data_IF_320030986362
#
_entry.id   IF_320030986362
#
_cell.length_a   1.000
_cell.length_b   1.000
_cell.length_c   1.000
_cell.angle_alpha   90.00
_cell.angle_beta   90.00
_cell.angle_gamma   90.00
#
_symmetry.space_group_name_H-M   'P 1'
#
loop_
_entity.id
_entity.type
_entity.pdbx_description
1 polymer ?
#
# COMPACT_ATOMS: atom_id res chain seq x y z
N UNK A 1 -0.74 12.49 -6.99
CA UNK A 1 -0.37 12.06 -5.60
C UNK A 1 0.31 10.37 -5.64
N UNK A 2 1.31 10.36 -5.38
CA UNK A 2 1.79 8.53 -5.16
C UNK A 2 2.37 7.90 -3.81
N UNK A 3 2.38 7.22 -3.23
CA UNK A 3 2.51 6.86 -1.80
C UNK A 3 4.06 6.60 -2.11
N UNK A 4 4.41 6.67 -3.03
CA UNK A 4 5.91 6.63 -3.04
C UNK A 4 7.00 7.21 -3.97
N UNK A 5 7.96 7.31 -3.65
CA UNK A 5 8.92 8.12 -5.06
C UNK A 5 9.82 7.73 -5.45
N UNK A 6 10.72 7.66 -6.61
CA UNK A 6 11.46 7.12 -7.39
C UNK A 6 13.09 6.92 -6.08
N UNK A 7 13.00 8.38 -5.17
CA UNK A 7 14.12 8.07 -4.52
C UNK A 7 13.68 6.87 -3.39
N UNK A 8 12.58 6.40 -3.07
CA UNK A 8 12.06 6.16 -1.96
C UNK A 8 12.76 4.15 -2.59
N UNK A 9 12.16 4.13 -3.95
CA UNK A 9 12.55 2.96 -4.93
C UNK A 9 14.05 2.89 -4.69
N UNK A 10 15.36 3.87 -5.12
CA UNK A 10 16.77 3.61 -5.63
C UNK A 10 17.16 3.54 -3.57
N UNK A 11 16.30 3.63 -2.89
CA UNK A 11 17.04 3.34 -1.46
C UNK A 11 16.60 1.89 -0.94
N UNK A 12 15.82 1.86 -1.68
CA UNK A 12 15.04 0.34 -1.49
C UNK A 12 16.33 -0.82 -1.81
N UNK A 13 16.04 -1.08 -3.28
CA UNK A 13 16.45 -1.76 -3.94
C UNK A 13 17.90 -1.24 -4.83
N UNK A 14 18.08 -0.47 -4.81
CA UNK A 14 19.68 0.04 -4.84
C UNK A 14 19.99 0.37 -6.37
N UNK A 15 20.71 0.97 -6.80
CA UNK A 15 21.00 1.85 -7.87
C UNK A 15 21.34 1.07 -9.18
N UNK A 16 21.92 -0.36 -8.89
CA UNK A 16 22.35 -1.22 -9.91
C UNK A 16 20.51 -1.48 -10.49
N UNK A 17 19.57 -2.13 -9.33
CA UNK A 17 18.79 -2.79 -9.48
C UNK A 17 17.74 -2.14 -10.30
N UNK A 18 17.67 -0.80 -10.18
CA UNK A 18 16.96 0.39 -10.63
C UNK A 18 17.20 0.70 -11.66
N UNK A 19 18.21 1.01 -12.37
CA UNK A 19 18.97 1.35 -13.53
C UNK A 19 18.25 -0.15 -14.65
N UNK A 20 18.66 -1.28 -14.22
CA UNK A 20 18.20 -2.17 -15.07
C UNK A 20 16.63 -2.22 -15.04
N UNK A 21 16.24 -2.03 -14.18
CA UNK A 21 14.36 -1.96 -14.20
C UNK A 21 13.74 -0.80 -15.25
N UNK A 22 14.84 0.23 -15.25
CA UNK A 22 13.97 1.56 -15.67
C UNK A 22 14.66 2.25 -16.66
N UNK A 23 16.07 1.86 -17.05
CA UNK A 23 17.10 2.45 -18.40
C UNK A 23 16.95 1.76 -19.55
N UNK A 24 15.46 1.74 -20.37
CA UNK A 24 15.44 1.68 -21.50
C UNK A 24 16.47 2.22 -22.52
N UNK A 25 17.12 3.46 -22.67
CA UNK A 25 17.73 3.96 -23.49
C UNK A 25 19.24 3.54 -23.47
N UNK A 26 19.54 2.39 -21.94
CA UNK A 26 21.09 2.40 -21.73
C UNK A 26 21.99 3.89 -21.68
N UNK A 27 21.59 4.51 -20.70
CA UNK A 27 22.05 5.92 -20.75
C UNK A 27 22.96 5.49 -19.53
N UNK A 28 22.86 4.19 -19.01
CA UNK A 28 23.46 3.99 -17.36
C UNK A 28 23.21 4.66 -16.12
N UNK A 29 21.96 5.28 -16.27
CA UNK A 29 21.22 5.82 -14.62
C UNK A 29 19.90 5.96 -15.09
N UNK A 30 19.14 5.67 -13.77
CA UNK A 30 17.61 5.38 -13.65
C UNK A 30 16.60 6.47 -14.23
N UNK A 31 16.06 6.29 -14.92
CA UNK A 31 15.30 6.83 -15.66
C UNK A 31 13.94 7.36 -15.03
N UNK A 32 13.93 8.80 -14.26
CA UNK A 32 13.07 8.78 -13.20
C UNK A 32 11.50 8.73 -13.81
N UNK A 33 10.90 9.55 -14.90
CA UNK A 33 9.89 9.03 -15.51
C UNK A 33 9.56 8.42 -15.86
N UNK A 34 10.15 6.82 -16.17
CA UNK A 34 9.47 5.25 -15.88
C UNK A 34 9.12 4.73 -15.02
N UNK A 35 10.13 5.69 -13.73
CA UNK A 35 10.10 4.91 -12.41
C UNK A 35 8.38 5.78 -11.69
N UNK A 36 8.56 6.83 -11.90
CA UNK A 36 7.20 7.70 -11.70
C UNK A 36 5.88 7.35 -12.28
N UNK A 37 6.09 6.46 -13.52
CA UNK A 37 5.14 6.27 -14.33
C UNK A 37 5.00 4.53 -13.49
N UNK A 38 5.48 4.03 -13.31
CA UNK A 38 4.96 2.63 -12.44
C UNK A 38 4.50 2.96 -11.21
N UNK A 39 5.08 3.92 -10.25
CA UNK A 39 4.67 3.95 -8.85
C UNK A 39 3.43 4.81 -9.00
N UNK A 40 2.85 5.71 -10.13
CA UNK A 40 1.56 6.24 -10.53
C UNK A 40 0.49 4.90 -10.75
N UNK A 41 1.11 3.88 -11.15
CA UNK A 41 0.21 2.81 -11.97
C UNK A 41 0.12 2.04 -10.56
N UNK A 42 1.10 1.77 -9.49
CA UNK A 42 0.57 1.11 -8.35
C UNK A 42 0.31 2.10 -7.18
N UNK A 43 0.28 3.34 -7.46
CA UNK A 43 -0.95 4.15 -6.31
C UNK A 43 -2.18 3.63 -6.69
N UNK A 44 -2.53 3.44 -8.29
CA UNK A 44 -3.88 3.37 -8.36
C UNK A 44 -4.56 2.08 -8.15
N UNK A 45 -3.46 1.03 -8.16
CA UNK A 45 -3.84 0.07 -7.95
C UNK A 45 -4.79 -0.57 -6.62
N UNK A 46 -3.34 0.50 -5.78
CA UNK A 46 -3.97 0.92 -3.97
C UNK A 46 -5.23 1.21 -3.78
N UNK A 47 -5.24 2.09 -4.39
CA UNK A 47 -6.59 3.52 -4.42
C UNK A 47 -7.79 2.55 -4.52
N UNK A 48 -7.52 1.48 -5.12
CA UNK A 48 -8.48 0.46 -5.60
C UNK A 48 -9.17 -0.60 -4.16
N UNK A 49 -8.50 -0.74 -3.65
CA UNK A 49 -8.16 -1.73 -2.11
C UNK A 49 -8.59 -0.59 -1.60
N UNK A 50 -8.56 0.75 -1.24
CA UNK A 50 -8.75 1.55 -0.13
C UNK A 50 -10.09 2.25 -0.26
N UNK A 51 -10.92 1.51 -0.38
CA UNK A 51 -12.48 2.29 -0.55
C UNK A 51 -12.51 2.75 1.05
N UNK A 52 -12.75 1.69 1.47
CA UNK A 52 -13.07 2.20 2.88
C UNK A 52 -12.39 3.45 4.03
N UNK A 53 -11.71 3.73 3.28
CA UNK A 53 -11.12 4.98 3.90
C UNK A 53 -10.96 6.21 3.17
N UNK A 54 -10.90 6.92 4.48
CA UNK A 54 -11.06 8.28 3.98
C UNK A 54 -10.10 9.23 3.09
N UNK A 55 -10.17 9.71 2.11
CA UNK A 55 -9.32 10.29 1.36
C UNK A 55 -9.61 11.99 0.66
N UNK A 56 -8.61 12.72 0.97
CA UNK A 56 -6.86 12.36 1.52
C UNK A 56 -6.65 11.94 3.06
N UNK A 57 -5.44 11.14 2.23
CA UNK A 57 -4.38 10.78 3.62
C UNK A 57 -3.67 12.20 4.01
N UNK A 58 -3.73 12.90 5.88
CA UNK A 58 -3.07 13.66 6.42
C UNK A 58 -1.40 13.26 5.84
N UNK A 59 -1.43 12.08 6.62
CA UNK A 59 0.08 11.33 6.39
C UNK A 59 -0.05 10.13 5.77
N UNK A 60 1.19 9.77 4.81
CA UNK A 60 1.16 8.11 4.36
C UNK A 60 1.21 7.03 4.97
N UNK A 61 0.71 5.98 5.27
CA UNK A 61 1.22 5.14 6.08
C UNK A 61 2.54 4.65 5.59
N UNK A 62 3.82 4.27 6.42
CA UNK A 62 4.79 3.67 5.74
C UNK A 62 4.41 2.33 4.65
N UNK A 63 3.50 1.51 5.35
CA UNK A 63 3.43 0.08 4.80
C UNK A 63 2.56 0.67 3.20
N UNK A 64 1.93 1.69 2.97
CA UNK A 64 1.57 1.81 1.97
C UNK A 64 2.52 2.45 0.91
N UNK A 65 4.06 3.22 1.27
CA UNK A 65 4.77 3.05 0.16
C UNK A 65 5.72 2.06 0.29
N UNK A 66 5.69 0.73 1.36
CA UNK A 66 6.60 -0.41 1.32
C UNK A 66 5.10 -1.22 0.13
N UNK A 67 4.23 -1.36 0.06
CA UNK A 67 3.24 -2.31 -1.02
C UNK A 67 3.41 -1.45 -2.54
N UNK A 68 3.42 0.11 -2.38
CA UNK A 68 3.94 0.70 -3.55
C UNK A 68 5.10 0.51 -3.85
N UNK A 69 6.33 0.25 -3.52
CA UNK A 69 7.28 0.17 -4.48
C UNK A 69 7.30 -1.34 -4.72
N UNK A 70 6.96 -1.98 -3.84
CA UNK A 70 7.20 -3.75 -4.41
C UNK A 70 5.82 -3.44 -5.68
N UNK A 71 4.89 -3.11 -5.48
CA UNK A 71 4.16 -2.78 -6.82
C UNK A 71 4.72 -2.36 -8.34
N UNK A 72 5.34 -1.31 -7.74
CA UNK A 72 5.98 -0.74 -9.16
C UNK A 72 7.05 -1.47 -9.45
N UNK A 73 7.86 -2.32 -8.73
CA UNK A 73 9.23 -3.00 -9.11
C UNK A 73 8.37 -4.46 -9.84
N UNK A 74 7.14 -4.61 -9.61
CA UNK A 74 6.72 -6.18 -10.37
C UNK A 74 6.24 -5.50 -11.67
N UNK A 75 5.84 -4.27 -11.87
CA UNK A 75 5.03 -3.75 -12.72
C UNK A 75 6.54 -3.67 -13.98
N UNK A 76 7.48 -2.80 -13.36
CA UNK A 76 8.86 -2.19 -14.11
C UNK A 76 9.59 -3.88 -14.51
N UNK A 77 9.55 -5.13 -13.78
CA UNK A 77 10.01 -6.17 -14.18
C UNK A 77 9.29 -7.51 -15.19
N UNK A 78 7.93 -6.71 -15.00
CA UNK A 78 6.78 -7.44 -15.79
C UNK A 78 7.26 -7.03 -17.36
N UNK A 79 7.37 -5.73 -17.56
CA UNK A 79 7.31 -4.80 -18.39
C UNK A 79 8.56 -5.49 -19.24
N UNK A 80 9.46 -5.71 -18.56
CA UNK A 80 11.17 -6.28 -19.07
C UNK A 80 11.69 -7.64 -19.29
N UNK A 81 10.14 -8.38 -19.05
CA UNK A 81 10.49 -10.12 -19.01
C UNK A 81 11.74 -10.21 -18.19
N UNK A 82 11.87 -9.36 -16.55
CA UNK A 82 12.47 -10.03 -16.12
C UNK A 82 12.53 -10.28 -14.75
N UNK A 83 10.95 -10.66 -14.45
CA UNK A 83 10.44 -11.20 -12.93
C UNK A 83 11.21 -12.25 -12.72
N UNK A 84 11.17 -12.33 -11.07
CA UNK A 84 11.93 -13.46 -10.48
C UNK A 84 10.84 -14.13 -9.70
N UNK A 85 11.20 -14.90 -9.25
CA UNK A 85 10.44 -15.61 -7.86
C UNK A 85 10.61 -14.38 -6.57
N UNK A 86 10.97 -13.68 -5.97
CA UNK A 86 11.11 -12.72 -5.26
C UNK A 86 10.49 -11.66 -5.80
N UNK A 87 10.02 -10.84 -6.80
CA UNK A 87 9.80 -9.83 -7.09
C UNK A 87 7.79 -10.76 -6.86
N UNK A 88 8.13 -11.45 -7.20
CA UNK A 88 6.64 -12.14 -7.90
C UNK A 88 6.00 -12.37 -6.27
N UNK A 89 6.76 -12.88 -5.72
CA UNK A 89 6.36 -13.16 -3.68
C UNK A 89 5.92 -11.85 -3.09
N UNK A 90 6.92 -10.86 -3.56
CA UNK A 90 6.37 -9.47 -2.71
C UNK A 90 5.44 -8.84 -3.14
N UNK A 91 4.91 -9.04 -4.71
CA UNK A 91 3.64 -8.49 -5.50
C UNK A 91 2.62 -9.48 -4.52
N UNK A 92 2.49 -10.40 -4.42
CA UNK A 92 1.38 -11.06 -4.17
C UNK A 92 0.89 -10.97 -2.60
N UNK A 93 2.18 -10.80 -1.92
CA UNK A 93 2.19 -10.82 -0.50
C UNK A 93 1.34 -9.49 -0.26
N UNK A 94 1.81 -8.08 -0.90
CA UNK A 94 0.91 -6.89 -1.22
C UNK A 94 -0.11 -6.78 -1.44
N UNK A 95 -0.63 -7.45 -2.44
CA UNK A 95 -1.84 -7.72 -3.21
C UNK A 95 -2.92 -8.56 -1.98
N UNK A 96 -2.35 -9.50 -1.67
CA UNK A 96 -2.74 -10.08 -0.62
C UNK A 96 -3.50 -9.70 0.72
N UNK A 97 -2.29 -8.77 1.12
CA UNK A 97 -2.96 -7.74 2.04
C UNK A 97 -3.85 -6.73 2.09
N UNK A 98 -3.61 -6.25 0.75
CA UNK A 98 -4.43 -5.21 0.09
C UNK A 98 -5.69 -5.90 0.19
N UNK A 99 -6.23 -6.77 -0.48
CA UNK A 99 -7.48 -7.79 -0.42
C UNK A 99 -7.96 -8.01 1.02
N UNK A 100 -7.41 -8.33 1.84
CA UNK A 100 -7.64 -8.33 3.18
C UNK A 100 -8.29 -6.80 3.90
N UNK A 101 -7.38 -5.61 3.49
CA UNK A 101 -7.72 -4.59 3.68
C UNK A 101 -8.84 -4.22 3.19
N UNK A 102 -9.45 -4.64 1.81
CA UNK A 102 -11.01 -4.34 1.13
C UNK A 102 -12.28 -5.13 1.65
N UNK A 103 -11.95 -6.11 2.24
CA UNK A 103 -12.91 -6.87 2.87
C UNK A 103 -12.90 -6.44 4.56
N UNK A 104 -12.04 -6.23 4.94
CA UNK A 104 -12.23 -5.13 6.65
C UNK A 104 -11.91 -6.36 6.90
N UNK A 105 -11.00 -7.07 6.88
CA UNK A 105 -10.45 -8.19 8.15
C UNK A 105 -8.81 -7.72 8.44
N UNK A 106 -8.45 -7.27 7.68
CA UNK A 106 -7.28 -6.33 8.05
C UNK A 106 -7.16 -4.69 7.94
N UNK A 107 -6.91 -4.39 8.26
CA UNK A 107 -6.82 -2.39 8.71
C UNK A 107 -5.41 -2.31 8.39
N UNK A 108 -5.32 -0.38 7.98
CA UNK A 108 -3.87 0.48 7.74
C UNK A 108 -3.78 1.31 9.20
N UNK A 109 -2.91 1.16 9.94
CA UNK A 109 -2.98 2.05 11.19
C UNK A 109 -2.49 3.10 10.87
N UNK A 110 -3.39 4.03 11.12
CA UNK A 110 -3.60 5.42 10.99
C UNK A 110 -4.34 6.23 10.13
N UNK A 111 -4.75 5.25 9.62
CA UNK A 111 -5.96 5.96 8.58
C UNK A 111 -7.17 5.71 9.11
N UNK A 112 -8.07 7.04 9.02
CA UNK A 112 -9.47 7.15 9.35
C UNK A 112 -10.11 5.94 8.50
N UNK A 113 -11.20 5.37 9.22
CA UNK A 113 -12.29 4.77 7.74
C UNK A 113 -13.40 5.90 7.29
N UNK A 114 -13.70 5.68 6.13
CA UNK A 114 -15.03 6.50 5.22
C UNK A 114 -16.11 6.76 6.53
N UNK A 115 -16.46 7.67 6.55
CA UNK A 115 -17.97 7.69 7.49
C UNK A 115 -17.74 7.77 9.07
N UNK A 116 -16.22 7.84 9.34
CA UNK A 116 -16.27 8.16 10.98
C UNK A 116 -15.87 9.51 11.04
N UNK A 117 -16.10 10.18 12.04
CA UNK A 117 -16.79 10.77 12.20
C UNK A 117 -14.84 11.68 13.51
N UNK A 118 -14.07 12.22 13.18
CA UNK A 118 -13.03 12.55 14.08
C UNK A 118 -14.09 13.18 15.34
N UNK A 119 -14.27 12.69 16.43
CA UNK A 119 -14.17 12.94 17.35
C UNK A 119 -13.50 12.66 18.65
N UNK A 120 -12.48 14.30 18.87
CA UNK A 120 -11.55 13.54 20.03
C UNK A 120 -12.45 13.37 21.54
N UNK A 121 -11.75 12.46 21.53
CA UNK A 121 -12.27 11.53 22.84
C UNK A 121 -13.28 10.93 22.93
N UNK A 122 -13.89 10.55 21.68
CA UNK A 122 -14.84 9.57 21.28
C UNK A 122 -14.52 8.44 21.46
N UNK A 123 -14.87 7.99 22.16
CA UNK A 123 -14.44 6.71 22.36
C UNK A 123 -15.36 5.67 22.40
N UNK A 124 -15.23 5.61 22.41
CA UNK A 124 -16.03 4.92 22.16
C UNK A 124 -15.88 3.63 22.70
N UNK A 125 -16.64 3.63 22.91
CA UNK A 125 -16.17 2.66 23.52
C UNK A 125 -17.07 1.72 23.17
N UNK A 126 -17.33 1.12 23.16
CA UNK A 126 -17.77 0.53 22.81
C UNK A 126 -18.02 -0.41 23.65
N UNK A 127 -18.67 -0.46 23.82
CA UNK A 127 -18.15 -1.43 24.29
C UNK A 127 -19.34 -2.58 24.13
N UNK A 128 -19.76 -2.60 24.19
CA UNK A 128 -20.08 -3.28 24.53
C UNK A 128 -20.93 -3.86 24.99
N UNK A 129 -20.94 -4.03 25.21
CA UNK A 129 -21.20 -5.10 25.25
C UNK A 129 -21.93 -5.78 25.44
N UNK A 130 -21.60 -5.83 25.64
CA UNK A 130 -21.84 -6.51 25.78
C UNK A 130 -22.60 -7.23 26.13
N UNK A 131 -22.53 -6.90 26.02
CA UNK A 131 -22.50 -7.75 26.10
C UNK A 131 -22.90 -8.05 26.82
N UNK A 132 -22.85 -8.73 26.43
CA UNK A 132 -23.45 -8.93 27.42
C UNK A 132 -24.15 -9.40 27.21
N UNK A 133 -23.59 -9.23 27.68
CA UNK A 133 -24.32 -9.87 27.85
C UNK A 133 -24.96 -10.72 28.14
N UNK A 134 -24.60 -10.74 28.18
CA UNK A 134 -25.46 -11.38 28.79
C UNK A 134 -25.72 -11.82 28.95
N UNK A 135 -25.48 -11.95 28.85
CA UNK A 135 -26.01 -12.15 29.16
C UNK A 135 -26.47 -12.61 30.24
N UNK A 136 -25.93 -12.90 30.16
CA UNK A 136 -26.54 -12.98 30.83
C UNK A 136 -26.84 -12.94 31.20
N UNK A 137 -27.37 -12.70 31.69
CA UNK A 137 -27.27 -12.92 32.36
C UNK A 137 -27.97 -13.28 32.95
N UNK A 138 -28.11 -13.09 33.20
CA UNK A 138 -28.60 -13.76 33.67
C UNK A 138 -28.67 -14.50 34.18
N UNK A 139 -29.12 -14.18 34.36
CA UNK A 139 -29.03 -14.37 34.91
C UNK A 139 -29.52 -15.18 34.75
#
# INVERSE_FOLDING_TARGET
MSYATPADMLARYGEATMVGLSDLTRRGVMEEATVQLALDDATAEIDGYLNRYRRPFATVPRILTVYCCDIARYRLATGLRQLTDDIQARYDAAIGYLKLVARGQAGISGLPLAGEVDTVGAVVMQTPPDKVFGRDKPC
#
